data_IF_567337170504
#
_entry.id   IF_567337170504
#
_cell.length_a   1.000
_cell.length_b   1.000
_cell.length_c   1.000
_cell.angle_alpha   90.00
_cell.angle_beta   90.00
_cell.angle_gamma   90.00
#
_symmetry.space_group_name_H-M   'P 1'
#
loop_
_entity.id
_entity.type
_entity.pdbx_description
1 polymer ?
#
# COMPACT_ATOMS: atom_id res chain seq x y z
N UNK A 1 80.31 -56.41 -13.82
CA UNK A 1 79.43 -56.49 -12.88
C UNK A 1 78.70 -55.20 -12.58
N UNK A 2 77.58 -54.71 -13.25
CA UNK A 2 76.48 -53.50 -13.27
C UNK A 2 75.47 -53.73 -12.87
N UNK A 3 74.41 -54.50 -12.33
CA UNK A 3 72.96 -54.55 -12.54
C UNK A 3 71.90 -54.12 -10.81
N UNK A 4 73.00 -53.80 -9.51
CA UNK A 4 72.21 -53.27 -8.77
C UNK A 4 72.03 -51.64 -8.36
N UNK A 5 72.57 -50.75 -9.43
CA UNK A 5 72.36 -49.47 -9.14
C UNK A 5 71.23 -49.03 -10.59
N UNK A 6 70.84 -49.58 -11.04
CA UNK A 6 69.70 -49.48 -12.15
C UNK A 6 68.45 -50.23 -11.33
N UNK A 7 68.18 -51.11 -10.62
CA UNK A 7 67.13 -51.20 -9.76
C UNK A 7 66.76 -50.39 -8.73
N UNK A 8 67.58 -49.49 -7.90
CA UNK A 8 67.64 -48.70 -7.23
C UNK A 8 66.79 -47.75 -7.75
N UNK A 9 67.30 -46.59 -9.03
CA UNK A 9 66.86 -45.79 -9.39
C UNK A 9 65.30 -45.93 -10.29
N UNK A 10 64.89 -47.46 -10.27
CA UNK A 10 63.86 -47.66 -10.58
C UNK A 10 62.88 -47.66 -9.82
N UNK A 11 63.24 -47.90 -8.41
CA UNK A 11 62.34 -47.91 -7.18
C UNK A 11 62.34 -46.87 -6.73
N UNK A 12 63.11 -45.73 -6.73
CA UNK A 12 63.44 -44.01 -6.59
C UNK A 12 62.26 -43.23 -7.37
N UNK A 13 62.21 -43.99 -9.09
CA UNK A 13 61.19 -43.32 -9.95
C UNK A 13 60.11 -43.60 -9.73
N UNK A 14 59.36 -45.01 -9.25
CA UNK A 14 58.25 -44.84 -8.95
C UNK A 14 57.57 -44.40 -8.08
N UNK A 15 58.35 -44.46 -6.48
CA UNK A 15 58.11 -43.54 -5.31
C UNK A 15 57.77 -42.27 -5.48
N UNK A 16 58.65 -41.39 -6.42
CA UNK A 16 58.49 -40.16 -7.27
C UNK A 16 57.43 -40.08 -7.86
N UNK A 17 56.92 -41.04 -8.88
CA UNK A 17 55.82 -40.91 -9.53
C UNK A 17 54.15 -41.12 -8.54
N UNK A 18 54.49 -41.63 -7.77
CA UNK A 18 52.99 -41.95 -6.80
C UNK A 18 52.54 -40.86 -5.88
N UNK A 19 54.07 -40.04 -5.02
CA UNK A 19 53.73 -38.83 -4.35
C UNK A 19 53.58 -37.86 -5.41
N UNK A 20 53.86 -37.76 -6.86
CA UNK A 20 53.43 -36.82 -7.43
C UNK A 20 51.62 -36.57 -7.84
N UNK A 21 51.66 -37.81 -8.52
CA UNK A 21 50.15 -38.45 -8.60
C UNK A 21 48.86 -38.20 -7.11
N UNK A 22 49.63 -38.35 -5.94
CA UNK A 22 49.35 -38.07 -4.73
C UNK A 22 48.77 -36.60 -4.53
N UNK A 23 49.82 -35.64 -4.36
CA UNK A 23 50.16 -34.65 -4.43
C UNK A 23 49.33 -34.01 -5.90
N UNK A 24 48.87 -34.02 -6.96
CA UNK A 24 48.08 -33.64 -7.68
C UNK A 24 46.56 -34.03 -7.52
N UNK A 25 45.96 -35.03 -7.57
CA UNK A 25 44.73 -35.50 -6.60
C UNK A 25 44.19 -34.60 -5.22
N UNK A 26 45.37 -34.53 -4.68
CA UNK A 26 44.77 -33.68 -3.33
C UNK A 26 44.40 -31.91 -3.98
N UNK A 27 45.53 -31.46 -5.05
CA UNK A 27 45.27 -30.25 -5.00
C UNK A 27 43.99 -29.94 -5.91
N UNK A 28 43.86 -31.21 -7.01
CA UNK A 28 41.93 -31.03 -7.66
C UNK A 28 41.30 -31.09 -6.53
N UNK A 29 41.34 -31.70 -5.46
CA UNK A 29 40.03 -31.97 -4.49
C UNK A 29 39.82 -30.75 -3.88
N UNK A 30 41.07 -29.98 -3.26
CA UNK A 30 41.17 -28.25 -2.82
C UNK A 30 40.51 -27.10 -4.03
N UNK A 31 40.71 -27.84 -5.20
CA UNK A 31 40.78 -26.65 -5.98
C UNK A 31 38.85 -26.64 -6.00
N UNK A 32 38.68 -27.75 -6.15
CA UNK A 32 36.67 -27.95 -5.83
C UNK A 32 35.96 -27.99 -5.17
N UNK A 33 36.39 -27.77 -3.67
CA UNK A 33 35.91 -27.42 -2.25
C UNK A 33 36.37 -25.50 -2.53
N UNK A 34 37.63 -24.81 -2.82
CA UNK A 34 37.66 -23.44 -2.88
C UNK A 34 36.55 -22.86 -4.00
N UNK A 35 36.45 -23.79 -4.91
CA UNK A 35 35.10 -23.47 -6.26
C UNK A 35 33.88 -23.80 -5.53
N UNK A 36 33.60 -24.52 -4.98
CA UNK A 36 32.53 -24.87 -4.19
C UNK A 36 32.11 -23.33 -3.19
N UNK A 37 33.39 -23.08 -1.72
CA UNK A 37 33.02 -21.85 -1.32
C UNK A 37 33.00 -20.39 -2.26
N UNK A 38 33.34 -20.52 -3.27
CA UNK A 38 32.80 -19.23 -4.13
C UNK A 38 31.47 -19.07 -4.16
N UNK A 39 31.12 -19.99 -4.96
CA UNK A 39 29.44 -20.36 -5.15
C UNK A 39 28.82 -19.65 -4.09
N UNK A 40 29.25 -20.37 -2.72
CA UNK A 40 28.30 -19.81 -1.25
C UNK A 40 28.80 -18.32 -0.89
N UNK A 41 29.39 -17.83 -1.25
CA UNK A 41 30.28 -16.36 -0.91
C UNK A 41 29.28 -15.15 -1.76
N UNK A 42 28.25 -15.83 -2.92
CA UNK A 42 27.65 -14.70 -3.88
C UNK A 42 26.62 -14.28 -3.10
N UNK A 43 26.72 -14.02 -1.70
CA UNK A 43 25.53 -13.01 -1.61
C UNK A 43 26.12 -11.41 -1.49
N UNK A 44 25.05 -10.78 -2.92
CA UNK A 44 24.99 -9.74 -2.90
C UNK A 44 24.51 -9.20 -1.46
N UNK A 45 25.38 -8.56 -0.89
CA UNK A 45 25.31 -7.26 0.02
C UNK A 45 24.41 -6.33 -0.55
N UNK A 46 23.63 -6.58 -1.57
CA UNK A 46 22.55 -5.34 -1.68
C UNK A 46 22.48 -4.31 -0.57
N UNK A 47 23.40 -3.27 -0.43
CA UNK A 47 23.06 -2.11 0.34
C UNK A 47 21.93 -1.39 -0.23
N UNK A 48 20.46 -1.61 0.36
CA UNK A 48 19.51 -0.86 -0.34
C UNK A 48 19.99 0.49 0.46
N UNK A 49 20.41 1.29 -0.18
CA UNK A 49 20.29 2.67 0.24
C UNK A 49 19.06 2.72 -0.57
N UNK A 50 18.31 2.80 0.68
CA UNK A 50 16.80 3.49 0.61
C UNK A 50 17.18 4.82 0.97
N UNK A 51 17.70 5.38 0.04
CA UNK A 51 17.37 6.74 0.03
C UNK A 51 15.95 6.94 -0.44
N UNK A 52 14.55 6.77 0.91
CA UNK A 52 13.66 7.10 0.48
C UNK A 52 13.18 7.68 -0.84
N UNK A 53 12.28 7.95 -1.63
CA UNK A 53 11.57 7.87 -2.42
C UNK A 53 10.80 8.85 -2.04
N UNK A 54 10.56 9.31 -0.84
CA UNK A 54 9.39 9.84 0.30
C UNK A 54 8.83 11.13 -0.63
N UNK A 55 9.02 11.62 -1.85
CA UNK A 55 9.20 12.64 -2.72
C UNK A 55 7.83 12.08 -3.73
N UNK A 56 7.73 11.40 -3.88
CA UNK A 56 6.95 10.47 -4.98
C UNK A 56 5.74 10.38 -4.69
N UNK A 57 5.47 9.26 -3.41
CA UNK A 57 4.13 8.91 -2.85
C UNK A 57 3.14 10.59 -2.33
N UNK A 58 2.24 10.01 -3.07
CA UNK A 58 1.38 11.48 -2.46
C UNK A 58 0.78 11.11 -0.85
N UNK A 59 0.20 12.20 -0.25
CA UNK A 59 0.06 12.33 1.00
C UNK A 59 -1.60 11.78 0.77
N UNK A 60 -1.93 12.46 -0.07
CA UNK A 60 -3.59 11.79 0.02
C UNK A 60 -3.87 11.58 -1.32
N UNK A 61 -4.84 10.91 -1.99
CA UNK A 61 -5.97 11.02 -2.85
C UNK A 61 -7.13 10.97 -2.56
N UNK A 62 -7.72 12.17 -3.28
CA UNK A 62 -8.90 12.49 -3.33
C UNK A 62 -9.94 12.40 -4.16
N UNK A 63 -10.91 12.93 -4.07
CA UNK A 63 -11.93 12.84 -5.56
C UNK A 63 -12.10 14.88 -5.71
N UNK A 64 -12.57 15.46 -6.69
CA UNK A 64 -12.85 16.34 -6.78
C UNK A 64 -13.89 17.34 -6.19
N UNK A 65 -13.24 18.55 -5.79
CA UNK A 65 -14.47 18.88 -4.84
C UNK A 65 -14.68 18.36 -3.58
N UNK A 66 -13.46 17.92 -2.74
CA UNK A 66 -13.35 17.97 -1.98
C UNK A 66 -12.02 18.43 -0.89
N UNK A 67 -11.87 18.39 0.25
CA UNK A 67 -11.21 19.13 1.41
C UNK A 67 -10.13 18.58 1.83
N UNK A 68 -9.88 18.81 2.53
CA UNK A 68 -8.39 17.77 3.38
C UNK A 68 -8.49 18.79 4.99
N UNK A 69 -9.14 17.92 5.46
CA UNK A 69 -8.82 18.58 7.37
C UNK A 69 -7.52 18.45 7.57
N UNK A 70 -6.30 19.14 7.96
CA UNK A 70 -4.98 18.84 8.33
C UNK A 70 -5.09 18.88 10.44
N UNK A 71 -5.98 19.31 10.67
CA UNK A 71 -6.54 19.50 12.10
C UNK A 71 -6.31 21.41 12.59
N UNK A 72 -5.89 21.76 13.53
CA UNK A 72 -5.92 22.58 14.08
C UNK A 72 -3.97 23.53 14.12
N UNK A 73 -4.11 24.58 12.68
CA UNK A 73 -2.69 24.90 12.18
C UNK A 73 -2.92 26.58 12.44
N UNK A 74 -1.73 26.91 13.60
CA UNK A 74 -1.17 28.38 13.67
C UNK A 74 -1.41 29.13 12.67
N UNK A 75 -2.33 30.67 13.04
CA UNK A 75 -2.25 31.43 11.95
C UNK A 75 -0.73 31.92 11.16
N UNK A 76 0.22 31.69 11.80
CA UNK A 76 1.63 32.32 11.88
C UNK A 76 2.21 31.18 10.51
N UNK A 77 1.50 30.12 10.21
CA UNK A 77 2.23 29.33 9.29
C UNK A 77 1.69 29.68 7.64
N UNK A 78 2.12 29.35 6.65
CA UNK A 78 1.79 29.53 5.35
C UNK A 78 1.90 28.38 4.54
N UNK A 79 0.68 28.26 3.71
CA UNK A 79 0.77 27.30 2.79
C UNK A 79 0.95 27.57 1.35
N UNK A 80 1.28 26.88 0.22
CA UNK A 80 1.00 27.61 -1.04
C UNK A 80 0.95 26.32 -1.25
N UNK A 81 -0.35 26.04 -2.20
CA UNK A 81 -0.85 25.07 -3.27
C UNK A 81 -1.06 25.04 -4.74
N UNK A 82 -0.19 24.50 -5.02
CA UNK A 82 0.16 24.67 -6.79
C UNK A 82 -0.37 23.52 -7.64
N UNK A 83 -1.14 23.66 -8.86
CA UNK A 83 -1.04 23.05 -10.32
C UNK A 83 -0.36 23.01 -11.07
N UNK A 84 0.35 23.13 -11.70
CA UNK A 84 1.10 23.40 -12.82
C UNK A 84 0.46 23.48 -14.00
N UNK A 85 -0.34 22.07 -13.84
CA UNK A 85 -1.45 21.60 -15.40
C UNK A 85 -2.44 22.79 -15.22
N UNK A 86 -2.28 23.24 -14.37
CA UNK A 86 -4.28 24.19 -14.45
C UNK A 86 -3.87 25.94 -13.82
N UNK A 87 -3.06 26.13 -13.99
CA UNK A 87 -2.24 27.07 -13.69
C UNK A 87 -2.66 28.04 -12.22
N UNK A 88 -2.65 26.89 -11.31
CA UNK A 88 -3.01 27.09 -9.83
C UNK A 88 -1.81 27.17 -9.46
N UNK A 89 -1.80 28.18 -8.22
CA UNK A 89 -1.20 28.95 -7.75
C UNK A 89 -1.32 29.80 -6.35
N UNK A 90 -1.78 29.29 -5.03
CA UNK A 90 -2.61 30.17 -4.40
C UNK A 90 -1.86 29.95 -2.67
N UNK A 91 -1.34 31.19 -1.78
CA UNK A 91 -1.00 31.39 -1.14
C UNK A 91 -2.58 31.28 0.27
N UNK A 92 -1.89 30.20 1.07
CA UNK A 92 -3.28 30.35 2.16
C UNK A 92 -2.06 30.21 3.56
N UNK A 93 -3.01 31.03 5.05
CA UNK A 93 -2.84 30.96 5.97
C UNK A 93 -3.81 30.28 6.91
N UNK A 94 -2.66 29.56 8.02
CA UNK A 94 -3.43 28.81 9.11
C UNK A 94 -3.91 27.63 8.79
N UNK A 95 -5.53 27.57 9.39
CA UNK A 95 -6.50 26.95 9.24
C UNK A 95 -7.21 27.20 7.77
N UNK A 96 -7.17 28.43 6.77
CA UNK A 96 -7.42 28.42 5.81
C UNK A 96 -6.99 27.40 4.67
N UNK A 97 -6.51 26.55 4.81
CA UNK A 97 -5.50 24.92 3.98
C UNK A 97 -7.29 23.82 3.83
N UNK A 98 -7.86 24.01 5.29
CA UNK A 98 -8.83 23.16 5.99
C UNK A 98 -10.12 23.35 4.91
N UNK A 99 -10.05 24.70 4.57
CA UNK A 99 -11.57 25.09 3.79
C UNK A 99 -11.40 25.42 2.39
N UNK A 100 -9.57 24.76 2.02
CA UNK A 100 -9.59 24.83 0.61
C UNK A 100 -10.24 23.99 0.09
N UNK A 101 -10.68 24.17 -1.58
CA UNK A 101 -12.14 23.13 -2.22
C UNK A 101 -10.79 22.78 -3.27
N UNK A 102 -10.39 20.99 -3.28
CA UNK A 102 -9.44 20.78 -4.74
C UNK A 102 -10.53 20.91 -5.67
N UNK A 103 -11.31 21.65 -6.52
CA UNK A 103 -12.18 21.37 -7.64
C UNK A 103 -11.69 20.97 -8.94
N UNK A 104 -9.88 21.47 -9.08
CA UNK A 104 -9.30 20.97 -10.36
C UNK A 104 -8.70 19.49 -10.37
N UNK A 105 -8.77 19.00 -11.10
CA UNK A 105 -8.16 17.45 -11.17
C UNK A 105 -6.76 17.30 -11.81
N UNK A 106 -5.97 16.59 -10.84
CA UNK A 106 -4.63 16.21 -11.09
C UNK A 106 -3.50 16.03 -10.25
N UNK A 107 -2.75 16.78 -10.19
CA UNK A 107 -1.64 16.64 -9.02
C UNK A 107 -1.68 18.05 -8.41
N UNK A 108 -1.35 17.64 -7.22
CA UNK A 108 -0.75 19.23 -6.27
C UNK A 108 0.05 18.91 -5.72
N UNK A 109 1.07 19.96 -5.76
CA UNK A 109 2.02 20.40 -4.88
C UNK A 109 1.80 21.26 -3.66
N UNK A 110 2.00 20.89 -2.30
CA UNK A 110 1.56 21.64 -1.19
C UNK A 110 2.98 21.47 -0.65
N UNK A 111 3.16 23.35 -0.51
CA UNK A 111 4.16 23.98 0.48
C UNK A 111 3.83 24.30 1.36
N UNK A 112 4.68 23.69 3.12
CA UNK A 112 4.21 23.93 3.91
C UNK A 112 5.35 24.86 4.35
N UNK A 113 5.36 26.12 5.17
CA UNK A 113 6.29 27.20 5.84
C UNK A 113 5.86 27.27 7.23
N UNK A 114 6.59 27.25 7.94
CA UNK A 114 6.36 27.32 9.48
C UNK A 114 7.65 28.75 9.91
N UNK A 115 6.84 29.74 10.38
CA UNK A 115 7.68 30.68 11.08
C UNK A 115 7.97 31.33 12.29
N UNK A 116 7.64 30.33 13.28
CA UNK A 116 8.25 30.18 14.82
C UNK A 116 9.04 29.61 14.89
N UNK A 117 9.92 30.41 15.60
CA UNK A 117 11.48 30.54 16.08
C UNK A 117 11.36 29.20 16.97
N UNK A 118 11.94 28.25 16.63
CA UNK A 118 12.25 26.99 17.73
C UNK A 118 12.92 27.52 18.76
N UNK A 119 12.44 26.90 19.98
CA UNK A 119 13.23 27.37 21.03
C UNK A 119 13.88 26.15 21.49
N UNK A 120 15.02 26.37 22.39
CA UNK A 120 16.03 25.01 22.04
C UNK A 120 15.81 23.98 23.53
N UNK A 121 14.58 24.37 23.86
CA UNK A 121 14.28 23.38 25.81
C UNK A 121 13.39 22.38 24.97
N UNK A 122 12.16 22.33 23.63
CA UNK A 122 11.84 21.72 23.36
C UNK A 122 11.98 20.99 21.86
N UNK A 123 11.65 19.81 21.59
CA UNK A 123 12.15 19.03 21.01
C UNK A 123 11.07 19.16 19.66
N UNK A 124 11.51 20.34 18.63
CA UNK A 124 10.51 20.87 18.05
C UNK A 124 11.08 20.29 16.69
N UNK A 125 10.03 19.30 15.99
CA UNK A 125 9.83 19.10 14.75
C UNK A 125 8.69 19.57 14.30
N UNK A 126 8.49 19.77 12.96
CA UNK A 126 7.54 20.63 12.16
C UNK A 126 6.68 19.59 12.17
N UNK A 127 4.96 19.95 12.04
CA UNK A 127 3.90 19.01 12.09
C UNK A 127 3.88 18.14 11.14
N UNK A 128 4.42 19.09 10.01
CA UNK A 128 4.72 18.78 8.30
C UNK A 128 5.72 18.59 7.61
N UNK A 129 5.80 17.74 6.71
CA UNK A 129 7.13 18.04 5.86
C UNK A 129 6.84 18.87 5.00
N UNK A 130 8.07 19.38 4.41
CA UNK A 130 8.37 21.06 4.08
C UNK A 130 7.62 20.88 2.55
N UNK A 131 7.22 19.92 2.19
CA UNK A 131 6.75 19.40 0.23
C UNK A 131 6.06 18.07 0.55
N UNK A 132 4.59 17.74 0.22
CA UNK A 132 4.05 17.10 -0.31
C UNK A 132 2.93 16.87 -1.42
N UNK A 133 2.41 16.16 -1.95
CA UNK A 133 1.83 15.89 -3.26
C UNK A 133 0.12 15.32 -2.49
N UNK A 134 -0.57 16.03 -3.38
CA UNK A 134 -1.92 15.27 -3.66
C UNK A 134 -2.26 15.32 -4.82
N UNK A 135 -3.20 13.98 -4.97
CA UNK A 135 -3.94 13.60 -6.51
C UNK A 135 -5.05 13.70 -5.94
N UNK A 136 -5.55 14.32 -7.03
CA UNK A 136 -7.30 15.06 -7.19
C UNK A 136 -7.85 13.96 -8.33
N UNK A 137 -8.69 12.97 -7.80
CA UNK A 137 -8.90 12.28 -8.84
C UNK A 137 -10.59 12.91 -10.06
N UNK A 138 -10.74 12.33 -11.16
CA UNK A 138 -11.92 12.82 -12.34
C UNK A 138 -12.85 12.19 -11.19
N UNK A 139 -13.06 11.29 -10.69
CA UNK A 139 -14.73 10.42 -10.18
C UNK A 139 -14.58 10.71 -8.83
N UNK A 140 -16.02 10.83 -8.24
CA UNK A 140 -16.21 11.05 -6.88
C UNK A 140 -17.73 9.72 -6.59
N UNK A 141 -17.10 9.35 -5.65
CA UNK A 141 -18.13 8.14 -5.75
C UNK A 141 -19.44 8.80 -3.87
N UNK A 142 -20.18 8.17 -3.73
CA UNK A 142 -20.82 9.14 -2.65
C UNK A 142 -21.91 7.74 -2.45
N UNK A 143 -21.65 7.04 -0.48
CA UNK A 143 -22.51 6.21 -0.62
C UNK A 143 -24.01 6.64 0.07
N UNK A 144 -25.23 6.35 -0.10
CA UNK A 144 -26.48 6.94 0.87
C UNK A 144 -26.83 5.73 1.68
N UNK A 145 -25.60 5.49 3.36
CA UNK A 145 -26.23 4.83 3.70
C UNK A 145 -27.25 4.77 4.72
N UNK A 146 -28.40 5.50 4.39
CA UNK A 146 -29.43 5.92 4.97
C UNK A 146 -30.67 5.22 4.49
N UNK A 147 -30.31 4.29 3.31
CA UNK A 147 -31.03 3.41 2.26
C UNK A 147 -30.07 2.23 2.21
N UNK A 148 -29.01 1.94 2.96
CA UNK A 148 -28.88 0.35 2.87
C UNK A 148 -29.71 -0.53 3.43
N UNK A 149 -29.17 -1.63 2.72
CA UNK A 149 -30.47 -3.11 2.84
C UNK A 149 -29.67 -3.93 2.41
N UNK A 150 -29.97 -4.93 3.62
CA UNK A 150 -29.48 -6.56 4.01
C UNK A 150 -31.03 -7.43 3.50
N UNK A 151 -30.46 -8.24 2.43
CA UNK A 151 -31.04 -9.19 1.98
C UNK A 151 -31.88 -9.99 3.25
N UNK A 152 -30.85 -10.37 4.71
CA UNK A 152 -31.45 -10.88 5.36
C UNK A 152 -31.43 -10.97 6.63
N UNK A 153 -31.67 -11.00 8.33
CA UNK A 153 -31.13 -9.76 9.17
C UNK A 153 -30.12 -10.77 9.42
N UNK A 154 -29.07 -10.18 10.22
CA UNK A 154 -27.92 -10.70 10.24
C UNK A 154 -27.52 -11.31 12.11
N UNK A 155 -27.32 -12.41 12.30
CA UNK A 155 -27.87 -12.75 13.22
C UNK A 155 -26.45 -14.12 13.49
N UNK A 156 -25.92 -14.25 15.14
CA UNK A 156 -25.08 -14.50 15.73
C UNK A 156 -25.16 -16.14 15.42
N UNK A 157 -24.03 -16.60 15.09
CA UNK A 157 -23.75 -18.66 14.95
C UNK A 157 -24.46 -18.71 13.37
N UNK A 158 -25.09 -17.61 12.44
CA UNK A 158 -25.82 -17.92 11.45
C UNK A 158 -24.27 -18.02 10.37
N UNK A 159 -24.46 -18.98 9.70
CA UNK A 159 -23.36 -19.16 8.46
C UNK A 159 -23.98 -18.35 7.21
N UNK A 160 -23.48 -17.53 6.91
CA UNK A 160 -23.91 -17.25 5.48
C UNK A 160 -23.09 -17.21 4.22
N UNK A 161 -23.89 -17.58 3.14
CA UNK A 161 -22.87 -18.09 1.89
C UNK A 161 -23.23 -16.85 0.40
N UNK A 162 -24.53 -16.28 1.00
CA UNK A 162 -25.48 -15.19 0.15
C UNK A 162 -25.96 -14.02 0.74
N UNK A 163 -25.70 -13.44 1.75
CA UNK A 163 -26.14 -12.38 2.33
C UNK A 163 -25.50 -11.07 1.27
N UNK A 164 -26.82 -11.06 0.83
CA UNK A 164 -26.56 -9.19 -0.15
C UNK A 164 -26.73 -8.00 0.60
N UNK A 165 -25.37 -7.19 0.69
CA UNK A 165 -25.79 -6.06 1.41
C UNK A 165 -26.04 -5.35 -0.32
N UNK A 166 -27.29 -4.38 0.10
CA UNK A 166 -27.31 -3.09 -1.21
C UNK A 166 -27.32 -1.87 -0.86
N UNK A 167 -26.24 -1.01 -1.70
CA UNK A 167 -25.85 0.26 -0.81
C UNK A 167 -26.16 1.40 -2.73
N UNK A 168 -27.13 2.26 -2.36
CA UNK A 168 -27.42 2.98 -2.99
C UNK A 168 -26.03 4.18 -3.12
N UNK A 169 -25.44 4.44 -4.06
CA UNK A 169 -24.32 5.74 -4.66
C UNK A 169 -24.86 6.25 -5.95
N UNK A 170 -23.65 7.51 -5.91
CA UNK A 170 -23.73 8.86 -6.52
C UNK A 170 -22.38 8.51 -7.06
N UNK A 171 -22.41 8.79 -8.28
CA UNK A 171 -21.22 8.72 -8.98
C UNK A 171 -21.52 9.83 -9.57
N UNK A 172 -20.01 10.37 -9.59
CA UNK A 172 -19.97 11.83 -10.21
C UNK A 172 -18.54 12.08 -10.61
N UNK A 173 -18.43 12.55 -12.36
CA UNK A 173 -17.43 12.39 -13.09
C UNK A 173 -17.17 14.16 -13.29
N UNK A 174 -15.58 14.71 -13.54
CA UNK A 174 -15.74 16.23 -14.05
C UNK A 174 -15.75 15.56 -15.41
N UNK A 175 -15.40 14.96 -15.91
CA UNK A 175 -15.33 14.38 -17.59
C UNK A 175 -15.99 13.20 -17.63
N UNK A 176 -16.84 13.56 -18.61
CA UNK A 176 -17.71 12.45 -19.02
C UNK A 176 -16.87 10.81 -20.03
N UNK A 177 -15.58 11.18 -19.77
CA UNK A 177 -14.48 10.08 -20.66
C UNK A 177 -14.76 8.52 -20.14
N UNK A 178 -15.02 8.58 -18.73
CA UNK A 178 -15.00 7.29 -17.74
C UNK A 178 -16.56 6.68 -18.10
N UNK A 179 -16.78 5.35 -18.61
CA UNK A 179 -17.67 4.65 -18.84
C UNK A 179 -17.75 3.62 -17.82
N UNK A 180 -16.97 3.03 -17.57
CA UNK A 180 -16.49 1.79 -16.66
C UNK A 180 -15.66 1.92 -15.68
N UNK A 181 -15.69 1.38 -14.67
CA UNK A 181 -14.58 1.52 -13.54
C UNK A 181 -15.11 0.00 -12.62
N UNK A 182 -13.94 -0.22 -11.87
CA UNK A 182 -14.29 -1.31 -11.16
C UNK A 182 -14.75 -1.17 -9.77
N UNK A 183 -15.86 -2.20 -9.49
CA UNK A 183 -16.30 -2.15 -8.34
C UNK A 183 -15.24 -2.11 -7.18
N UNK A 184 -15.64 -1.19 -6.19
CA UNK A 184 -15.14 -0.85 -5.55
C UNK A 184 -15.25 -2.21 -3.84
N UNK A 185 -13.98 -2.79 -3.56
CA UNK A 185 -14.64 -3.12 -2.02
C UNK A 185 -15.70 -3.22 -0.98
N UNK A 186 -15.62 -3.70 -0.28
CA UNK A 186 -16.00 -3.32 1.24
C UNK A 186 -15.17 -4.92 2.16
N UNK A 187 -14.87 -4.01 3.54
CA UNK A 187 -14.76 -4.50 4.40
C UNK A 187 -15.11 -5.11 5.96
N UNK A 188 -15.42 -5.89 6.55
CA UNK A 188 -16.63 -5.96 7.66
C UNK A 188 -15.19 -6.14 8.86
N UNK A 189 -15.91 -5.64 9.93
CA UNK A 189 -14.99 -5.74 11.60
C UNK A 189 -16.11 -5.62 12.22
N UNK A 190 -15.83 -6.40 13.64
CA UNK A 190 -16.47 -6.74 14.61
C UNK A 190 -16.09 -8.04 15.45
N UNK A 191 -16.07 -8.13 16.89
CA UNK A 191 -15.37 -8.83 17.39
C UNK A 191 -15.93 -10.41 17.27
N UNK A 192 -15.17 -11.30 16.97
CA UNK A 192 -15.75 -12.53 16.92
C UNK A 192 -16.10 -13.03 15.68
N UNK A 193 -16.29 -12.01 14.39
CA UNK A 193 -16.40 -12.04 12.95
C UNK A 193 -15.42 -12.15 12.10
N UNK A 194 -15.63 -13.26 11.15
CA UNK A 194 -15.15 -13.87 9.60
C UNK A 194 -15.87 -13.80 8.66
N UNK A 195 -16.31 -12.54 8.27
CA UNK A 195 -17.55 -12.05 7.21
C UNK A 195 -16.27 -11.77 6.44
N UNK A 196 -16.63 -11.77 5.24
CA UNK A 196 -15.72 -11.50 3.67
C UNK A 196 -17.42 -10.90 2.91
N UNK A 197 -16.83 -9.94 2.49
CA UNK A 197 -17.53 -8.95 1.50
C UNK A 197 -16.90 -9.11 0.28
N UNK A 198 -17.55 -9.10 -0.92
CA UNK A 198 -17.21 -8.88 -2.36
C UNK A 198 -17.69 -8.56 -3.34
N UNK A 199 -18.00 -7.47 -4.11
CA UNK A 199 -18.65 -6.66 -5.04
C UNK A 199 -19.27 -7.91 -5.73
N UNK A 200 -20.68 -8.01 -6.00
CA UNK A 200 -21.86 -8.90 -6.80
C UNK A 200 -21.12 -8.28 -8.29
N UNK A 201 -21.19 -7.43 -9.17
CA UNK A 201 -20.66 -7.00 -10.03
C UNK A 201 -19.34 -6.59 -10.10
N UNK A 202 -18.69 -6.76 -10.66
CA UNK A 202 -17.31 -6.58 -10.61
C UNK A 202 -16.55 -4.95 -11.35
N UNK A 203 -17.57 -4.80 -12.43
CA UNK A 203 -17.51 -3.65 -13.18
C UNK A 203 -18.59 -2.74 -12.90
N UNK A 204 -18.76 -1.57 -12.35
CA UNK A 204 -19.40 -0.38 -12.96
C UNK A 204 -19.60 0.13 -13.88
N UNK A 205 -21.07 0.22 -14.96
CA UNK A 205 -20.97 0.87 -16.40
C UNK A 205 -21.60 2.13 -15.31
N UNK A 206 -20.89 3.26 -15.94
CA UNK A 206 -21.53 4.61 -15.72
C UNK A 206 -22.87 4.84 -16.12
N UNK A 207 -24.20 4.95 -15.68
CA UNK A 207 -25.53 5.62 -15.93
C UNK A 207 -25.49 6.97 -15.40
N UNK A 208 -26.52 7.77 -15.38
CA UNK A 208 -26.14 8.77 -15.45
C UNK A 208 -27.78 8.96 -14.06
N UNK A 209 -27.94 8.14 -13.07
CA UNK A 209 -28.41 7.72 -12.03
C UNK A 209 -28.03 7.48 -10.98
N UNK A 210 -28.61 7.36 -9.77
CA UNK A 210 -28.56 6.26 -8.46
C UNK A 210 -27.90 4.97 -8.89
N UNK A 211 -26.95 4.55 -8.54
CA UNK A 211 -26.07 2.94 -8.85
C UNK A 211 -26.84 2.62 -7.67
N UNK A 212 -27.05 1.14 -8.00
CA UNK A 212 -26.96 0.51 -6.50
C UNK A 212 -25.57 -0.64 -6.58
N UNK A 213 -25.05 -0.67 -5.83
CA UNK A 213 -23.91 -1.91 -5.21
C UNK A 213 -24.42 -2.64 -4.45
N UNK A 214 -24.15 -4.12 -4.89
CA UNK A 214 -24.38 -5.41 -4.45
C UNK A 214 -23.19 -5.33 -3.65
N UNK A 215 -23.09 -6.45 -2.59
CA UNK A 215 -21.78 -6.88 -2.25
C UNK A 215 -22.71 -8.46 -1.39
N UNK A 216 -21.88 -9.36 -1.99
CA UNK A 216 -22.02 -10.77 -1.36
C UNK A 216 -21.35 -10.80 -0.51
N UNK A 217 -22.01 -11.12 0.37
CA UNK A 217 -21.39 -11.36 2.22
C UNK A 217 -21.61 -12.78 2.31
N UNK A 218 -20.31 -13.34 2.93
CA UNK A 218 -20.33 -14.78 3.19
C UNK A 218 -19.52 -14.83 4.49
N UNK A 219 -19.48 -15.91 5.28
CA UNK A 219 -18.91 -16.60 6.47
C UNK A 219 -19.69 -16.37 8.05
N UNK A 220 -19.08 -15.68 8.78
CA UNK A 220 -20.49 -16.58 10.01
C UNK A 220 -19.72 -15.22 11.02
N UNK A 221 -20.56 -15.43 12.41
CA UNK A 221 -20.25 -14.15 13.46
C UNK A 221 -20.84 -14.97 14.66
N UNK A 222 -19.57 -15.44 15.59
CA UNK A 222 -19.71 -16.21 16.51
C UNK A 222 -19.84 -15.09 17.78
N UNK A 223 -19.70 -14.56 18.03
CA UNK A 223 -20.17 -13.53 19.71
C UNK A 223 -20.89 -12.45 19.12
N UNK A 224 -21.24 -12.14 20.34
CA UNK A 224 -22.76 -10.65 20.41
C UNK A 224 -21.95 -9.70 20.15
N UNK A 225 -21.80 -8.92 19.17
CA UNK A 225 -21.36 -7.61 18.56
C UNK A 225 -21.77 -6.85 18.01
N UNK A 226 -20.75 -5.89 17.81
CA UNK A 226 -21.24 -4.49 16.50
C UNK A 226 -20.60 -4.94 15.43
N UNK A 227 -21.25 -4.51 14.39
CA UNK A 227 -20.76 -4.47 13.11
C UNK A 227 -20.41 -3.46 12.29
N UNK A 228 -19.17 -3.31 11.99
CA UNK A 228 -19.12 -1.62 10.88
C UNK A 228 -18.19 -2.32 9.27
N UNK A 229 -18.99 -1.78 8.84
CA UNK A 229 -18.92 -2.37 7.34
C UNK A 229 -17.82 -0.61 6.55
N UNK A 230 -16.89 -0.96 6.25
CA UNK A 230 -16.19 -0.28 5.62
C UNK A 230 -16.21 -0.21 3.91
N UNK A 231 -16.81 0.79 3.33
CA UNK A 231 -16.87 0.73 2.14
C UNK A 231 -16.10 1.42 1.47
N UNK A 232 -15.30 0.86 0.46
CA UNK A 232 -14.12 1.93 -0.18
C UNK A 232 -14.46 2.12 -1.32
N UNK A 233 -13.99 3.55 -1.37
CA UNK A 233 -14.18 4.73 -3.03
C UNK A 233 -13.41 4.00 -4.07
N UNK A 234 -13.60 4.89 -5.10
CA UNK A 234 -12.20 4.61 -6.50
C UNK A 234 -10.78 5.00 -5.98
N UNK A 235 -10.34 5.97 -4.70
CA UNK A 235 -9.39 6.29 -4.28
C UNK A 235 -9.09 5.94 -3.08
N UNK A 236 -9.79 4.60 -2.56
CA UNK A 236 -9.61 3.50 -1.59
C UNK A 236 -9.28 4.19 -0.61
N UNK A 237 -10.59 5.09 0.17
CA UNK A 237 -10.65 5.71 1.06
C UNK A 237 -11.87 5.16 1.47
N UNK A 238 -11.92 5.01 2.86
CA UNK A 238 -13.48 4.12 3.68
C UNK A 238 -14.33 5.12 4.03
N UNK A 239 -15.31 4.58 3.34
CA UNK A 239 -16.68 5.24 4.71
C UNK A 239 -17.60 3.77 5.06
N UNK A 240 -17.48 4.24 6.61
CA UNK A 240 -18.19 3.31 7.74
C UNK A 240 -19.52 3.28 7.52
N UNK A 241 -19.84 2.29 7.86
CA UNK A 241 -21.47 2.29 8.14
C UNK A 241 -21.80 1.17 9.20
N UNK A 242 -21.45 1.79 10.37
CA UNK A 242 -21.98 0.90 11.51
C UNK A 242 -23.54 0.65 11.61
N UNK A 243 -23.55 -0.33 12.27
CA UNK A 243 -24.85 -1.20 12.06
C UNK A 243 -25.69 -0.86 13.46
N UNK A 244 -26.94 -0.28 13.42
CA UNK A 244 -27.42 0.33 14.57
C UNK A 244 -27.87 -0.81 15.42
N UNK A 245 -27.69 -1.55 15.47
CA UNK A 245 -27.89 -2.56 16.24
C UNK A 245 -26.61 -3.95 16.89
N UNK A 246 -26.27 -4.30 17.90
CA UNK A 246 -25.70 -5.12 17.93
C UNK A 246 -26.46 -6.81 17.84
N UNK A 247 -25.61 -7.74 17.27
CA UNK A 247 -25.44 -8.88 16.59
C UNK A 247 -25.48 -9.63 18.24
N UNK A 248 -27.20 -10.45 18.23
CA UNK A 248 -26.78 -11.40 18.94
C UNK A 248 -27.70 -12.76 18.70
#
# INVERSE_FOLDING_TARGET
>A
MGNFTFLKILSNNKKRGLNRLEVCLDIKKHLVYFLLIILFISFKATAQNNFSTQNQQFYKVISFGEKIEFGDIDSSISWTVSNSKNNINISLRGNEINDYVFDETGEYDIHFQENKKHDEETCNHPMFAERFRIKVASVKLTFDFSKIQFSQKIEKGRSYSDLIITVPVKITTKDNSVTKLPAPGMSIAGLGVSLTGEPLEKEIVLANKIQLLKYKVSGIINEETYLMFDFYDFNNQAQTYNLPQIIK
#
